data_IF_751674580488
#
_entry.id   IF_751674580488
#
_cell.length_a   1.000
_cell.length_b   1.000
_cell.length_c   1.000
_cell.angle_alpha   90.00
_cell.angle_beta   90.00
_cell.angle_gamma   90.00
#
_symmetry.space_group_name_H-M   'P 1'
#
loop_
_entity.id
_entity.type
_entity.pdbx_description
1 polymer ?
#
# COMPACT_ATOMS: atom_id res chain seq x y z
N UNK A 1 -16.66 -18.85 15.75
CA UNK A 1 -15.82 -19.86 16.24
C UNK A 1 -16.09 -20.84 15.51
N UNK A 2 -15.41 -21.37 14.75
CA UNK A 2 -15.60 -22.83 14.20
C UNK A 2 -16.18 -22.21 12.69
N UNK A 3 -15.95 -21.39 12.29
CA UNK A 3 -16.47 -20.78 10.74
C UNK A 3 -18.10 -20.21 10.85
N UNK A 4 -18.52 -19.68 12.03
CA UNK A 4 -19.56 -19.79 12.77
C UNK A 4 -19.67 -17.86 13.13
N UNK A 5 -20.28 -17.32 13.12
CA UNK A 5 -20.84 -15.69 13.31
C UNK A 5 -21.39 -15.77 14.91
N UNK A 6 -20.51 -15.73 16.18
CA UNK A 6 -20.81 -15.69 17.31
C UNK A 6 -21.73 -14.50 17.75
N UNK A 7 -21.10 -13.61 16.58
CA UNK A 7 -21.15 -12.07 17.73
C UNK A 7 -21.60 -10.83 16.08
N UNK A 8 -22.66 -10.45 16.35
CA UNK A 8 -23.44 -9.93 14.77
C UNK A 8 -23.49 -8.26 15.32
N UNK A 9 -23.11 -7.61 16.25
CA UNK A 9 -23.49 -6.10 16.82
C UNK A 9 -23.24 -5.02 15.77
N UNK A 10 -24.31 -4.33 15.57
CA UNK A 10 -24.17 -2.97 14.99
C UNK A 10 -24.34 -2.12 15.81
N UNK A 11 -23.49 -0.94 15.29
CA UNK A 11 -23.92 0.44 16.39
C UNK A 11 -25.55 0.88 16.25
N UNK A 12 -26.26 1.12 17.47
CA UNK A 12 -27.13 1.61 17.73
C UNK A 12 -27.55 2.83 17.03
N UNK A 13 -28.65 2.69 15.93
CA UNK A 13 -29.22 4.11 15.55
C UNK A 13 -29.44 5.23 16.14
N UNK A 14 -29.17 5.49 17.40
CA UNK A 14 -29.26 6.81 18.10
C UNK A 14 -28.29 6.96 18.38
N UNK A 15 -26.85 6.73 17.95
CA UNK A 15 -25.33 6.66 17.81
C UNK A 15 -24.86 7.04 16.85
N UNK A 16 -24.26 6.48 16.09
CA UNK A 16 -23.14 6.52 14.57
C UNK A 16 -24.13 5.48 13.65
N UNK A 17 -25.25 4.83 14.18
CA UNK A 17 -25.30 3.86 13.37
C UNK A 17 -26.55 4.11 12.34
N UNK A 18 -26.81 5.48 11.87
CA UNK A 18 -27.52 6.23 11.06
C UNK A 18 -26.49 6.39 9.92
N UNK A 19 -25.53 6.47 9.99
CA UNK A 19 -24.00 6.77 9.04
C UNK A 19 -23.52 5.13 8.83
N UNK A 20 -24.17 4.57 9.19
CA UNK A 20 -23.31 3.02 8.42
C UNK A 20 -24.70 2.42 8.37
N UNK A 21 -25.03 1.58 7.03
CA UNK A 21 -25.84 0.95 7.02
C UNK A 21 -24.65 -0.57 6.00
N UNK A 22 -25.26 -1.31 5.38
CA UNK A 22 -24.67 -2.68 4.98
C UNK A 22 -24.06 -2.28 3.49
N UNK A 23 -24.52 -1.54 2.73
CA UNK A 23 -23.58 -1.12 1.76
C UNK A 23 -22.89 0.25 1.78
N UNK A 24 -22.36 0.32 2.97
CA UNK A 24 -21.31 1.27 2.97
C UNK A 24 -19.68 0.66 3.01
N UNK A 25 -19.27 1.47 2.07
CA UNK A 25 -17.81 1.06 1.98
C UNK A 25 -16.46 1.58 3.11
N UNK A 26 -15.84 0.47 4.15
CA UNK A 26 -15.24 0.60 4.73
C UNK A 26 -13.81 0.50 4.56
N UNK A 27 -13.09 1.60 5.24
CA UNK A 27 -11.66 2.19 4.98
C UNK A 27 -11.26 1.07 6.30
N UNK A 28 -10.61 0.21 6.07
CA UNK A 28 -8.96 -0.70 6.55
C UNK A 28 -8.44 -0.36 7.59
N UNK A 29 -8.17 0.97 7.06
CA UNK A 29 -7.32 1.70 8.04
C UNK A 29 -5.84 1.41 8.03
N UNK A 30 -4.92 0.66 9.26
CA UNK A 30 -4.13 0.07 9.37
C UNK A 30 -4.01 -1.29 9.30
N UNK A 31 -5.09 -1.92 8.98
CA UNK A 31 -5.10 -3.52 8.41
C UNK A 31 -5.09 -3.73 7.15
N UNK A 32 -5.17 -2.64 6.48
CA UNK A 32 -4.80 -2.60 4.79
C UNK A 32 -3.16 -2.83 4.50
N UNK A 33 -2.15 -3.02 6.24
CA UNK A 33 -1.26 -3.20 5.82
C UNK A 33 -1.25 -4.45 5.58
N UNK A 34 -1.85 -5.53 6.63
CA UNK A 34 -2.03 -6.80 6.18
C UNK A 34 -2.60 -7.46 4.96
N UNK A 35 -4.10 -6.92 4.71
CA UNK A 35 -4.30 -7.03 3.08
C UNK A 35 -2.90 -6.53 1.69
N UNK A 36 -2.56 -5.60 2.46
CA UNK A 36 -1.26 -5.63 1.47
C UNK A 36 -0.18 -6.80 1.06
N UNK A 37 -0.01 -7.28 2.31
CA UNK A 37 0.96 -8.43 2.33
C UNK A 37 0.23 -9.40 1.94
N UNK A 38 -0.71 -9.60 2.20
CA UNK A 38 -1.60 -10.71 1.40
C UNK A 38 -1.80 -10.60 -0.13
N UNK A 39 -1.62 -9.28 -0.50
CA UNK A 39 -1.97 -9.20 -1.85
C UNK A 39 -0.20 -9.55 -2.68
N UNK A 40 0.68 -9.56 -1.83
CA UNK A 40 2.08 -9.19 -2.00
C UNK A 40 2.30 -11.24 -2.40
N UNK A 41 1.61 -11.57 -1.31
CA UNK A 41 1.93 -13.11 -1.19
C UNK A 41 1.43 -13.43 -2.74
N UNK A 42 0.13 -13.22 -2.69
CA UNK A 42 -0.76 -13.59 -4.30
C UNK A 42 0.13 -13.35 -5.91
N UNK A 43 0.69 -12.14 -5.51
CA UNK A 43 1.01 -11.41 -6.53
C UNK A 43 2.59 -12.71 -6.93
N UNK A 44 3.20 -13.10 -5.38
CA UNK A 44 3.98 -13.94 -6.17
C UNK A 44 3.45 -15.57 -6.56
N UNK A 45 1.99 -15.93 -6.27
CA UNK A 45 1.57 -17.11 -6.46
C UNK A 45 1.50 -17.44 -8.09
N UNK A 46 1.27 -16.25 -8.30
CA UNK A 46 0.93 -16.09 -9.76
C UNK A 46 1.55 -15.73 -11.00
N UNK A 47 3.11 -15.36 -9.80
CA UNK A 47 3.79 -15.09 -11.42
C UNK A 47 4.21 -13.74 -11.27
N UNK A 48 3.68 -13.12 -10.94
CA UNK A 48 4.12 -11.53 -11.23
C UNK A 48 4.97 -11.00 -10.91
N UNK A 49 5.32 -11.54 -9.32
CA UNK A 49 6.99 -11.67 -8.50
C UNK A 49 7.31 -12.92 -8.34
N UNK A 50 8.72 -13.33 -8.21
CA UNK A 50 9.29 -14.04 -8.26
C UNK A 50 9.19 -15.28 -6.96
N UNK A 51 9.42 -13.85 -5.77
CA UNK A 51 9.47 -14.71 -4.51
C UNK A 51 9.92 -13.56 -3.54
N UNK A 52 9.62 -13.76 -2.37
CA UNK A 52 9.86 -12.96 -1.40
C UNK A 52 11.37 -11.98 -1.51
N UNK A 53 12.45 -12.66 -1.76
CA UNK A 53 14.05 -12.15 -2.10
C UNK A 53 14.09 -11.59 -3.22
N UNK A 54 12.72 -11.08 -3.99
CA UNK A 54 12.79 -10.36 -5.08
C UNK A 54 13.12 -8.69 -4.62
N UNK A 55 14.53 -8.29 -5.66
CA UNK A 55 14.69 -7.42 -5.50
C UNK A 55 14.22 -5.88 -6.01
N UNK A 56 14.11 -4.83 -5.36
CA UNK A 56 13.08 -3.61 -6.09
C UNK A 56 13.97 -3.09 -7.03
N UNK A 57 14.70 -3.47 -8.05
CA UNK A 57 15.49 -2.74 -8.55
C UNK A 57 14.86 -3.06 -10.16
N UNK A 58 13.74 -2.64 -10.69
CA UNK A 58 12.93 -3.14 -11.80
C UNK A 58 11.70 -1.78 -12.13
N UNK A 59 11.75 -1.17 -10.94
CA UNK A 59 10.72 -0.19 -10.77
C UNK A 59 11.72 1.17 -10.94
N UNK A 60 11.40 1.61 -11.97
CA UNK A 60 12.41 3.32 -12.04
C UNK A 60 12.05 4.16 -11.44
N UNK A 61 10.73 4.67 -10.48
CA UNK A 61 9.93 5.59 -9.75
C UNK A 61 10.61 5.24 -8.28
N UNK A 62 11.81 3.98 -8.05
CA UNK A 62 12.32 4.44 -7.13
C UNK A 62 13.90 3.96 -6.93
N UNK A 63 14.39 4.33 -8.27
CA UNK A 63 15.70 3.92 -8.37
C UNK A 63 16.61 4.61 -7.70
N UNK A 64 16.28 6.07 -7.40
CA UNK A 64 16.80 7.07 -6.40
C UNK A 64 16.80 6.94 -5.32
N UNK A 65 16.21 6.33 -5.21
CA UNK A 65 16.02 6.23 -3.41
C UNK A 65 16.27 4.97 -2.25
N UNK A 66 16.08 4.83 -1.12
CA UNK A 66 16.86 3.79 -0.12
C UNK A 66 16.54 2.87 -0.38
N UNK A 67 14.65 2.27 -1.08
CA UNK A 67 14.20 1.41 -1.50
C UNK A 67 14.78 0.43 -2.91
N UNK A 68 15.62 0.77 -3.58
CA UNK A 68 15.92 0.56 -4.69
C UNK A 68 17.22 -0.57 -4.22
N UNK A 69 16.99 -1.44 -4.94
CA UNK A 69 18.11 -2.89 -4.94
C UNK A 69 17.86 -3.66 -3.49
N UNK A 70 16.70 -3.21 -2.53
CA UNK A 70 16.05 -4.01 -1.50
C UNK A 70 15.44 -5.39 -1.43
N UNK A 71 15.44 -6.42 -0.83
CA UNK A 71 14.37 -7.24 -1.01
C UNK A 71 13.17 -6.98 -0.37
N UNK A 72 12.09 -7.60 -1.01
CA UNK A 72 10.53 -7.50 -0.97
C UNK A 72 10.65 -8.02 0.49
N UNK A 73 11.01 -9.05 1.35
CA UNK A 73 11.09 -9.47 2.68
C UNK A 73 11.26 -8.31 3.82
N UNK A 74 12.37 -7.13 3.01
CA UNK A 74 12.73 -6.16 4.35
C UNK A 74 11.54 -5.35 4.15
N UNK A 75 10.96 -5.21 3.23
CA UNK A 75 9.98 -4.02 3.34
C UNK A 75 8.41 -4.69 3.80
N UNK A 76 8.68 -6.07 3.32
CA UNK A 76 7.07 -6.50 3.98
C UNK A 76 7.34 -6.49 6.02
N UNK A 77 8.73 -7.04 6.34
CA UNK A 77 9.29 -6.56 7.89
C UNK A 77 9.06 -5.34 8.70
N UNK A 78 9.27 -4.25 7.43
CA UNK A 78 9.55 -2.90 8.30
C UNK A 78 10.54 -3.00 8.84
N UNK A 79 11.80 -3.45 8.17
CA UNK A 79 13.30 -3.32 7.99
C UNK A 79 14.14 -2.57 7.52
N UNK A 80 13.39 -1.60 6.38
CA UNK A 80 14.03 -1.13 5.54
C UNK A 80 15.12 -0.21 5.37
N UNK A 81 15.29 0.30 6.76
CA UNK A 81 16.35 1.28 7.04
C UNK A 81 15.79 2.89 7.19
N UNK A 82 14.86 2.91 6.82
CA UNK A 82 14.29 4.08 6.60
C UNK A 82 14.02 4.90 7.73
N UNK A 83 13.95 4.64 9.09
CA UNK A 83 13.77 5.62 10.24
C UNK A 83 14.47 6.64 10.13
N UNK A 84 15.39 7.10 10.23
CA UNK A 84 16.38 8.19 10.07
C UNK A 84 15.56 9.15 8.97
N UNK A 85 15.05 8.90 7.35
CA UNK A 85 14.76 9.61 6.76
C UNK A 85 13.39 9.59 7.22
N UNK A 86 12.62 8.85 6.92
CA UNK A 86 11.14 9.58 8.32
C UNK A 86 10.84 10.46 8.88
N UNK A 87 11.90 9.62 10.10
CA UNK A 87 11.43 11.09 11.23
C UNK A 87 11.97 12.68 10.84
N UNK A 88 12.98 12.34 10.11
CA UNK A 88 13.52 13.60 9.60
C UNK A 88 13.17 14.72 8.83
N UNK A 89 12.87 14.23 7.39
CA UNK A 89 12.21 14.62 6.53
C UNK A 89 10.64 14.84 6.43
N UNK A 90 10.28 13.91 6.58
CA UNK A 90 8.97 14.13 6.57
C UNK A 90 8.08 15.16 8.12
N UNK A 91 8.94 15.14 9.26
CA UNK A 91 8.72 16.46 9.70
C UNK A 91 9.11 17.84 9.74
N UNK A 92 10.20 17.82 8.85
CA UNK A 92 10.79 19.28 8.28
C UNK A 92 9.60 19.50 6.81
N UNK A 93 8.85 19.22 6.41
CA UNK A 93 8.40 18.87 5.28
C UNK A 93 6.62 19.44 5.96
N UNK A 94 6.92 18.67 7.21
CA UNK A 94 4.86 18.42 7.37
C UNK A 94 4.15 19.65 7.09
N UNK A 95 4.72 20.95 7.81
CA UNK A 95 3.90 22.23 7.35
C UNK A 95 3.55 22.80 5.95
N UNK A 96 5.11 22.54 5.46
CA UNK A 96 5.36 22.76 3.88
C UNK A 96 4.05 22.10 2.82
N UNK A 97 3.91 20.99 3.31
CA UNK A 97 3.40 19.83 2.76
C UNK A 97 1.74 19.36 2.89
N UNK A 98 1.62 19.67 4.29
CA UNK A 98 0.49 19.66 4.97
C UNK A 98 -0.88 19.85 4.27
N UNK A 99 -0.84 20.74 2.94
CA UNK A 99 -1.80 21.65 2.27
C UNK A 99 -1.81 20.56 0.56
N UNK A 100 -0.30 19.85 0.53
CA UNK A 100 -0.91 19.19 -0.32
C UNK A 100 -1.33 17.78 -0.85
N UNK A 101 -2.07 17.63 -1.31
CA UNK A 101 -3.44 16.65 -1.24
C UNK A 101 -2.19 15.16 -1.90
N UNK A 102 -1.20 15.60 -2.48
CA UNK A 102 -0.27 14.19 -2.54
C UNK A 102 0.95 13.55 -2.06
N UNK A 103 0.96 14.60 -0.93
CA UNK A 103 1.75 14.69 0.01
C UNK A 103 1.85 12.82 0.88
N UNK A 104 0.92 11.93 0.49
CA UNK A 104 0.95 10.62 1.08
C UNK A 104 1.37 9.83 0.04
N UNK A 105 1.25 9.81 -1.44
CA UNK A 105 1.85 8.89 -2.53
C UNK A 105 3.29 8.61 -2.43
N UNK A 106 3.87 7.59 -2.72
CA UNK A 106 4.98 7.35 -3.16
C UNK A 106 5.35 8.39 -4.26
N UNK A 107 4.89 8.45 -5.28
CA UNK A 107 5.60 9.28 -6.37
C UNK A 107 5.66 10.54 -5.57
N UNK A 108 5.20 11.12 -5.01
CA UNK A 108 4.97 12.49 -3.91
C UNK A 108 6.89 12.65 -3.58
N UNK A 109 6.96 11.23 -2.94
CA UNK A 109 8.05 10.97 -1.73
C UNK A 109 9.50 11.61 -2.24
N UNK A 110 8.92 10.40 -3.50
CA UNK A 110 10.45 9.87 -4.54
C UNK A 110 10.80 11.24 -5.17
N UNK A 111 9.67 11.77 -5.77
CA UNK A 111 10.17 13.49 -6.38
C UNK A 111 10.39 14.35 -5.52
N UNK A 112 10.40 14.84 -4.54
CA UNK A 112 10.97 15.66 -3.52
C UNK A 112 12.21 14.78 -3.27
N UNK A 113 12.42 13.71 -3.37
CA UNK A 113 13.64 13.16 -2.74
C UNK A 113 14.10 12.83 -1.19
N UNK A 114 13.29 12.44 -0.89
CA UNK A 114 12.73 12.64 1.00
C UNK A 114 13.31 11.33 1.45
N UNK A 115 13.52 10.20 0.53
CA UNK A 115 13.57 8.80 0.44
C UNK A 115 15.12 8.79 -0.58
N UNK A 116 15.65 9.62 -0.67
CA UNK A 116 17.07 9.43 -1.82
C UNK A 116 18.39 8.97 -0.56
N UNK A 117 19.03 7.88 -1.41
CA UNK A 117 19.52 7.39 -0.58
C UNK A 117 20.99 8.05 -0.97
N UNK A 118 21.18 8.71 0.47
CA UNK A 118 22.57 9.41 0.28
C UNK A 118 23.60 8.08 1.56
N UNK A 119 24.42 8.06 0.65
CA UNK A 119 25.46 6.95 0.96
C UNK A 119 25.96 7.12 2.25
N UNK A 120 25.55 6.48 3.10
CA UNK A 120 25.88 6.07 4.95
C UNK A 120 24.47 6.44 5.75
N UNK A 121 23.35 7.08 5.15
CA UNK A 121 22.21 7.45 6.14
C UNK A 121 21.24 6.32 6.37
N UNK A 122 21.40 5.00 6.12
CA UNK A 122 20.62 3.75 5.95
C UNK A 122 20.94 3.38 7.24
N UNK A 123 19.85 3.50 8.14
CA UNK A 123 20.22 2.88 9.79
C UNK A 123 20.42 1.33 9.51
N UNK A 124 20.89 1.04 10.19
CA UNK A 124 20.85 -0.99 10.32
C UNK A 124 19.53 -1.13 10.68
N UNK A 125 18.80 -2.17 9.84
CA UNK A 125 17.81 -2.73 9.93
C UNK A 125 17.25 -3.27 10.88
N UNK A 126 16.50 -2.36 11.69
CA UNK A 126 15.70 -2.09 12.65
C UNK A 126 14.21 -1.61 12.05
N UNK A 127 13.05 -2.39 13.18
CA UNK A 127 11.43 -2.36 12.77
C UNK A 127 11.41 -0.84 12.65
N UNK A 128 10.56 -0.64 11.67
CA UNK A 128 10.06 1.14 11.57
C UNK A 128 9.09 0.87 11.42
N UNK A 129 7.95 0.77 11.93
CA UNK A 129 6.31 0.78 11.23
C UNK A 129 6.11 2.17 10.42
N UNK A 130 6.29 2.17 8.89
CA UNK A 130 5.84 3.11 7.87
C UNK A 130 5.17 2.64 7.05
N UNK A 131 4.07 4.15 6.83
CA UNK A 131 3.01 4.04 6.11
C UNK A 131 3.60 3.94 4.44
N UNK A 132 4.48 4.54 4.58
CA UNK A 132 5.45 4.77 2.87
C UNK A 132 5.77 3.37 2.49
N UNK A 133 6.37 2.66 3.39
CA UNK A 133 6.68 1.21 3.05
C UNK A 133 5.68 -0.11 2.59
N UNK A 134 4.85 0.35 3.12
CA UNK A 134 3.25 -0.40 2.54
C UNK A 134 2.64 0.12 1.79
N UNK A 135 2.54 1.49 1.31
CA UNK A 135 2.21 1.89 -0.01
C UNK A 135 3.23 1.41 -1.03
N UNK A 136 4.41 1.24 -1.06
CA UNK A 136 5.45 1.19 -1.67
C UNK A 136 4.95 -0.34 -2.49
N UNK A 137 4.80 -1.15 -1.06
CA UNK A 137 4.48 -2.50 -1.15
C UNK A 137 3.36 -2.56 -2.17
N UNK A 138 2.20 -2.27 -2.02
CA UNK A 138 0.84 -2.22 -2.90
C UNK A 138 0.87 -1.60 -4.55
N UNK A 139 1.82 -0.44 -4.31
CA UNK A 139 1.97 0.36 -5.77
C UNK A 139 3.48 -1.39 -6.66
N UNK A 140 4.77 -1.54 -5.56
CA UNK A 140 5.08 -2.48 -6.56
C UNK A 140 3.83 -3.25 -7.28
N UNK A 141 2.93 -4.18 -6.35
CA UNK A 141 2.18 -5.04 -6.73
C UNK A 141 1.05 -4.71 -8.18
N UNK A 142 0.95 -3.61 -7.98
CA UNK A 142 0.35 -3.14 -9.27
C UNK A 142 1.44 -2.70 -10.05
N UNK A 143 2.28 -2.30 -10.56
CA UNK A 143 3.71 -2.49 -11.26
C UNK A 143 3.83 -3.74 -11.99
N UNK A 144 3.91 -4.77 -10.86
CA UNK A 144 4.40 -6.20 -11.69
C UNK A 144 3.54 -6.42 -11.95
N UNK A 145 2.14 -6.69 -11.83
CA UNK A 145 0.81 -7.02 -12.56
C UNK A 145 0.32 -6.32 -13.45
N UNK A 146 0.55 -4.73 -13.60
CA UNK A 146 0.04 -3.93 -14.72
C UNK A 146 -1.61 -3.93 -15.06
N UNK A 147 -2.17 -3.61 -15.95
CA UNK A 147 -3.54 -3.44 -16.22
C UNK A 147 -4.53 -4.96 -15.77
N UNK A 148 -3.91 -6.00 -15.18
CA UNK A 148 -4.28 -7.15 -14.21
C UNK A 148 -4.29 -6.77 -12.82
N UNK A 149 -4.13 -5.73 -12.27
CA UNK A 149 -4.12 -5.39 -10.89
C UNK A 149 -5.51 -5.42 -10.28
N UNK A 150 -6.51 -5.23 -10.62
CA UNK A 150 -8.06 -5.44 -10.55
C UNK A 150 -8.36 -6.43 -10.26
N UNK A 151 -8.13 -7.62 -11.46
CA UNK A 151 -8.10 -9.17 -11.86
C UNK A 151 -7.43 -9.88 -10.95
N UNK A 152 -6.31 -9.72 -10.54
CA UNK A 152 -5.17 -10.23 -9.29
C UNK A 152 -6.38 -10.12 -7.74
N UNK A 153 -6.58 -8.48 -7.23
CA UNK A 153 -7.41 -8.35 -6.40
C UNK A 153 -8.99 -9.27 -6.31
N UNK A 154 -9.54 -9.30 -7.32
CA UNK A 154 -11.14 -10.28 -7.61
C UNK A 154 -10.88 -11.38 -7.52
N UNK A 155 -9.42 -12.39 -8.03
CA UNK A 155 -9.14 -13.46 -7.64
C UNK A 155 -9.00 -13.60 -6.55
N UNK A 156 -8.13 -13.18 -5.63
CA UNK A 156 -7.82 -12.99 -4.17
C UNK A 156 -8.91 -13.26 -3.50
N UNK A 157 -9.65 -12.04 -3.03
CA UNK A 157 -10.91 -11.71 -2.89
C UNK A 157 -12.11 -11.90 -3.17
N UNK A 158 -12.68 -12.48 -4.13
CA UNK A 158 -13.58 -12.64 -4.34
C UNK A 158 -13.95 -14.08 -4.90
N UNK A 159 -12.65 -14.41 -6.06
CA UNK A 159 -12.57 -16.27 -6.03
C UNK A 159 -12.38 -17.10 -5.50
N UNK A 160 -11.36 -16.80 -4.28
CA UNK A 160 -10.65 -17.57 -3.40
C UNK A 160 -11.28 -17.71 -2.06
N UNK A 161 -11.01 -16.15 -1.47
CA UNK A 161 -11.46 -15.42 -0.04
C UNK A 161 -13.12 -15.61 -0.08
N UNK A 162 -13.74 -15.70 -1.21
CA UNK A 162 -15.63 -15.80 -1.21
C UNK A 162 -15.80 -14.33 -0.71
N UNK A 163 -15.17 -13.38 -0.79
CA UNK A 163 -15.56 -11.96 -0.47
C UNK A 163 -16.82 -11.66 -1.10
N UNK A 164 -18.28 -11.41 -1.07
CA UNK A 164 -18.96 -11.22 -1.59
C UNK A 164 -18.74 -9.39 -2.11
N UNK A 165 -18.18 -8.88 -2.00
CA UNK A 165 -17.93 -7.33 -2.23
C UNK A 165 -16.41 -7.04 -2.96
N UNK A 166 -15.82 -6.32 -4.11
CA UNK A 166 -15.08 -6.14 -4.16
C UNK A 166 -13.91 -5.16 -3.68
N UNK A 167 -12.69 -5.50 -3.52
CA UNK A 167 -11.70 -5.22 -2.37
C UNK A 167 -11.11 -4.60 -3.22
N UNK A 168 -10.88 -3.18 -3.20
CA UNK A 168 -10.42 -2.35 -4.46
C UNK A 168 -8.85 -1.47 -3.05
N UNK A 169 -8.07 -1.04 -4.04
CA UNK A 169 -7.31 0.28 -3.11
C UNK A 169 -7.31 1.72 -3.21
N UNK A 170 -7.31 2.52 -2.83
CA UNK A 170 -7.66 4.42 -3.11
C UNK A 170 -6.52 4.51 -3.55
N UNK A 171 -6.82 5.00 -5.34
CA UNK A 171 -6.06 6.03 -5.80
C UNK A 171 -5.83 7.47 -5.60
N UNK A 172 -4.96 8.23 -5.56
CA UNK A 172 -5.15 9.43 -4.75
C UNK A 172 -5.30 10.18 -6.10
N UNK A 173 -6.03 10.79 -6.12
CA UNK A 173 -6.19 12.29 -7.61
C UNK A 173 -7.01 11.64 -8.91
N UNK A 174 -7.53 10.52 -8.41
CA UNK A 174 -7.81 9.60 -9.90
C UNK A 174 -9.88 10.13 -9.54
N UNK A 175 -10.56 10.16 -9.97
CA UNK A 175 -12.17 10.49 -10.05
C UNK A 175 -12.16 8.63 -10.23
N UNK A 176 -11.54 7.73 -10.78
CA UNK A 176 -11.69 6.27 -10.85
C UNK A 176 -11.78 5.63 -9.88
N UNK A 177 -12.88 5.32 -8.85
CA UNK A 177 -13.04 4.22 -7.93
C UNK A 177 -13.38 3.09 -7.56
N UNK A 178 -13.84 2.66 -8.77
CA UNK A 178 -13.52 0.92 -8.91
C UNK A 178 -13.20 0.29 -10.18
N UNK A 179 -12.17 -0.52 -9.78
CA UNK A 179 -12.28 -1.45 -10.74
C UNK A 179 -11.11 -0.85 -12.10
N UNK A 180 -10.47 -0.06 -12.01
CA UNK A 180 -9.99 0.58 -13.33
C UNK A 180 -8.42 1.03 -12.69
N UNK A 181 -7.79 0.32 -12.45
CA UNK A 181 -6.18 0.66 -12.43
C UNK A 181 -5.93 0.23 -13.95
N UNK A 182 -5.13 1.25 -13.96
CA UNK A 182 -4.65 1.55 -15.42
C UNK A 182 -3.14 1.99 -14.92
N UNK A 183 -1.96 0.95 -15.27
CA UNK A 183 -0.61 1.01 -15.07
C UNK A 183 0.17 1.80 -15.99
N UNK A 184 -0.46 3.53 -15.81
CA UNK A 184 -0.19 4.61 -16.58
C UNK A 184 0.49 5.78 -16.04
N UNK A 185 0.72 6.66 -15.73
CA UNK A 185 1.44 7.69 -15.24
C UNK A 185 0.38 7.91 -13.85
N UNK A 186 -0.90 7.72 -13.59
CA UNK A 186 -2.10 8.51 -13.26
C UNK A 186 -2.04 7.87 -11.94
N UNK A 187 -1.49 6.36 -11.96
CA UNK A 187 -1.39 5.46 -10.78
C UNK A 187 0.17 5.23 -10.22
N UNK A 188 0.88 5.36 -11.19
CA UNK A 188 2.10 5.27 -10.72
C UNK A 188 2.57 5.54 -9.61
N UNK A 189 2.59 4.91 -8.02
CA UNK A 189 2.95 5.72 -7.00
C UNK A 189 1.94 5.84 -6.76
N UNK A 190 1.04 6.52 -6.88
CA UNK A 190 -0.24 7.16 -6.57
C UNK A 190 -1.21 6.03 -5.39
N UNK A 191 -0.94 4.69 -5.23
CA UNK A 191 -1.82 4.10 -4.86
C UNK A 191 -1.70 4.44 -2.95
N UNK A 192 -2.61 3.81 -2.54
CA UNK A 192 -2.65 3.71 -0.96
C UNK A 192 -3.11 2.87 -0.57
N UNK A 193 -2.79 2.27 0.51
CA UNK A 193 -3.44 0.59 1.55
C UNK A 193 -4.40 1.47 1.83
#
# INVERSE_FOLDING_TARGET
>A
EDGKIVVDEKTPKNRFGIFFDDNIGWTSASMGKSITSYVIGHAICEGYIDSVDTKLNDWPLIENSLYHDQKLIDLLNFTAGDQKLSKTNLIKGGKKWSKNPNRNTVKFHMEKGIFKDTKGKKSKSKYNYSNVVSNILINYAAFKSGDNFQNLLNKIFISKAKIEYPVYFKVMHSDSVQGKYKVNEKIDGAIRY
#
